data_IF_592183029777
#
_entry.id   IF_592183029777
#
_cell.length_a   1.000
_cell.length_b   1.000
_cell.length_c   1.000
_cell.angle_alpha   90.00
_cell.angle_beta   90.00
_cell.angle_gamma   90.00
#
_symmetry.space_group_name_H-M   'P 1'
#
loop_
_entity.id
_entity.type
_entity.pdbx_description
1 polymer ?
#
# COMPACT_ATOMS: atom_id res chain seq x y z
N UNK A 1 2.27 -3.53 -9.23
CA UNK A 1 1.40 -4.97 -8.64
C UNK A 1 2.46 -6.01 -9.25
N UNK A 2 2.99 -6.20 -10.20
CA UNK A 2 4.30 -7.19 -11.20
C UNK A 2 5.37 -6.89 -10.08
N UNK A 3 5.77 -5.77 -10.49
CA UNK A 3 7.37 -5.53 -9.46
C UNK A 3 6.87 -6.07 -7.57
N UNK A 4 5.63 -5.55 -7.04
CA UNK A 4 5.12 -6.27 -5.53
C UNK A 4 5.65 -7.82 -5.69
N UNK A 5 4.52 -8.72 -6.55
CA UNK A 5 4.46 -9.91 -6.38
C UNK A 5 6.33 -10.55 -6.81
N UNK A 6 6.77 -10.06 -7.70
CA UNK A 6 8.01 -10.47 -7.78
C UNK A 6 9.37 -10.49 -6.50
N UNK A 7 8.87 -9.21 -6.18
CA UNK A 7 9.45 -8.59 -4.41
C UNK A 7 9.20 -9.86 -3.44
N UNK A 8 7.90 -9.90 -3.72
CA UNK A 8 7.30 -10.87 -2.46
C UNK A 8 8.31 -12.47 -2.53
N UNK A 9 7.80 -12.79 -4.06
CA UNK A 9 8.70 -14.24 -4.36
C UNK A 9 10.42 -14.52 -4.50
N UNK A 10 10.71 -13.39 -4.30
CA UNK A 10 12.32 -12.89 -4.39
C UNK A 10 13.10 -13.19 -2.47
N UNK A 11 12.20 -11.82 -2.15
CA UNK A 11 12.74 -11.55 -0.58
C UNK A 11 12.00 -12.26 0.52
N UNK A 12 11.03 -12.83 0.55
CA UNK A 12 9.96 -13.71 0.90
C UNK A 12 9.61 -15.34 0.56
N UNK A 13 10.86 -15.73 0.34
CA UNK A 13 10.47 -17.02 -0.42
C UNK A 13 9.90 -18.23 0.52
N UNK A 14 9.78 -18.32 1.61
CA UNK A 14 9.90 -19.01 2.40
C UNK A 14 8.23 -19.02 2.65
N UNK A 15 7.71 -17.69 2.88
CA UNK A 15 6.52 -17.35 2.72
C UNK A 15 5.61 -17.30 1.90
N UNK A 16 6.20 -17.43 0.19
CA UNK A 16 5.76 -17.43 -1.26
C UNK A 16 4.32 -18.70 -1.37
N UNK A 17 4.94 -19.65 -0.47
CA UNK A 17 3.80 -21.47 -0.43
C UNK A 17 2.52 -21.21 0.09
N UNK A 18 2.02 -20.13 0.53
CA UNK A 18 0.98 -19.59 1.41
C UNK A 18 0.02 -19.76 0.06
N UNK A 19 0.60 -18.67 -1.13
CA UNK A 19 -0.52 -18.30 -2.23
C UNK A 19 -1.17 -19.48 -3.00
N UNK A 20 -0.47 -20.77 -2.88
CA UNK A 20 -0.46 -21.57 -3.72
C UNK A 20 -1.44 -22.73 -2.65
N UNK A 21 -2.21 -22.31 -1.77
CA UNK A 21 -2.73 -23.23 -0.51
C UNK A 21 -4.37 -23.25 -1.35
N UNK A 22 -4.48 -24.89 -1.42
CA UNK A 22 -6.34 -24.44 -1.65
C UNK A 22 -7.39 -24.40 -0.97
N UNK A 23 -6.52 -24.72 0.67
CA UNK A 23 -7.41 -24.35 1.46
C UNK A 23 -6.84 -24.58 2.48
N UNK A 24 -7.53 -23.51 4.16
CA UNK A 24 -6.90 -23.30 4.82
C UNK A 24 -7.41 -23.64 6.44
N UNK A 25 -7.22 -24.18 7.28
CA UNK A 25 -7.96 -23.67 9.17
C UNK A 25 -7.97 -23.02 9.65
N UNK A 26 -8.55 -22.45 10.26
CA UNK A 26 -8.65 -21.24 10.87
C UNK A 26 -10.13 -21.40 12.14
N UNK A 27 -9.95 -21.49 13.35
CA UNK A 27 -10.73 -21.35 14.36
C UNK A 27 -12.07 -22.63 14.67
N UNK A 28 -11.65 -23.45 13.95
CA UNK A 28 -12.75 -24.75 13.54
C UNK A 28 -13.39 -24.46 12.62
N UNK A 29 -13.10 -23.85 11.43
CA UNK A 29 -13.45 -23.94 10.38
C UNK A 29 -12.38 -23.78 8.77
N UNK A 30 -12.75 -24.10 7.47
CA UNK A 30 -12.08 -24.61 6.81
C UNK A 30 -12.61 -23.70 5.65
N UNK A 31 -11.16 -22.96 5.19
CA UNK A 31 -11.46 -21.80 3.93
C UNK A 31 -11.30 -22.32 2.76
N UNK A 32 -11.52 -21.66 2.03
CA UNK A 32 -11.61 -22.18 0.25
C UNK A 32 -10.41 -21.43 0.24
N UNK A 33 -9.45 -21.25 -0.92
CA UNK A 33 -9.23 -20.41 -2.15
C UNK A 33 -9.93 -19.18 -2.81
N UNK A 34 -10.05 -18.00 -2.46
CA UNK A 34 -10.98 -16.92 -3.26
C UNK A 34 -10.23 -17.07 -4.90
N UNK A 35 -9.26 -17.96 -5.11
CA UNK A 35 -8.30 -17.73 -6.44
C UNK A 35 -8.50 -19.14 -7.20
N UNK A 36 -9.99 -19.11 -8.38
CA UNK A 36 -10.04 -20.22 -9.22
C UNK A 36 -9.23 -21.28 -9.56
N UNK A 37 -8.15 -20.16 -10.36
CA UNK A 37 -6.57 -20.70 -10.60
C UNK A 37 -6.08 -21.92 -9.74
N UNK A 38 -5.49 -21.45 -8.73
CA UNK A 38 -5.01 -22.13 -7.84
C UNK A 38 -5.98 -23.42 -7.57
N UNK A 39 -7.55 -23.48 -7.24
CA UNK A 39 -7.94 -24.48 -7.48
C UNK A 39 -7.88 -25.55 -8.49
N UNK A 40 -8.32 -25.24 -9.73
CA UNK A 40 -8.19 -26.36 -10.83
C UNK A 40 -7.16 -26.17 -11.81
N UNK A 41 -6.11 -25.52 -11.61
CA UNK A 41 -4.88 -25.70 -12.48
C UNK A 41 -3.52 -26.21 -11.48
N UNK A 42 -2.95 -26.61 -12.06
CA UNK A 42 -2.10 -27.72 -11.58
C UNK A 42 -0.52 -26.71 -12.02
N UNK A 43 -0.89 -25.89 -13.23
CA UNK A 43 0.37 -25.16 -13.15
C UNK A 43 0.52 -23.54 -12.46
N UNK A 44 -0.51 -23.32 -11.73
CA UNK A 44 -1.04 -22.33 -11.08
C UNK A 44 -0.37 -22.09 -9.59
N UNK A 45 0.90 -21.03 -9.21
CA UNK A 45 1.02 -20.73 -7.69
C UNK A 45 -0.03 -19.96 -7.08
N UNK A 46 -0.77 -18.47 -7.68
CA UNK A 46 -1.06 -17.97 -7.04
C UNK A 46 -0.71 -16.66 -7.17
N UNK A 47 -1.51 -16.01 -6.71
CA UNK A 47 -1.19 -14.97 -5.73
C UNK A 47 -2.53 -14.27 -4.78
N UNK A 48 -2.81 -13.55 -5.87
CA UNK A 48 -3.69 -12.84 -5.70
C UNK A 48 -5.22 -12.54 -5.95
N UNK A 49 -6.72 -12.75 -6.17
CA UNK A 49 -7.63 -12.00 -6.66
C UNK A 49 -8.59 -10.55 -5.30
N UNK A 50 -8.59 -9.79 -6.64
CA UNK A 50 -9.22 -8.81 -5.88
C UNK A 50 -10.96 -8.25 -7.03
N UNK A 51 -11.70 -7.41 -6.48
CA UNK A 51 -12.87 -6.86 -7.33
C UNK A 51 -13.20 -5.55 -5.94
N UNK A 52 -13.56 -4.39 -6.50
CA UNK A 52 -14.00 -3.30 -6.63
C UNK A 52 -15.06 -3.03 -7.21
N UNK A 53 -16.60 -2.60 -7.16
CA UNK A 53 -17.29 -2.67 -8.19
C UNK A 53 -17.42 -1.56 -9.18
N UNK A 54 -16.48 -0.60 -8.89
CA UNK A 54 -15.86 0.33 -9.72
C UNK A 54 -14.77 -0.11 -10.89
N UNK A 55 -13.70 -1.20 -10.48
CA UNK A 55 -12.87 -1.39 -11.23
C UNK A 55 -12.96 -2.58 -11.89
N UNK A 56 -14.00 -3.30 -11.61
CA UNK A 56 -13.85 -4.58 -12.16
C UNK A 56 -13.32 -5.66 -11.28
N UNK A 57 -12.55 -7.17 -12.19
CA UNK A 57 -12.11 -7.82 -11.15
C UNK A 57 -10.61 -8.30 -11.65
N UNK A 58 -9.89 -8.34 -10.73
CA UNK A 58 -8.35 -7.95 -10.86
C UNK A 58 -7.68 -9.73 -10.35
N UNK A 59 -6.47 -9.75 -11.32
CA UNK A 59 -5.56 -10.87 -10.40
C UNK A 59 -3.89 -10.65 -10.73
N UNK A 60 -3.59 -11.24 -10.02
CA UNK A 60 -2.61 -11.39 -9.60
C UNK A 60 -1.91 -12.89 -9.78
N UNK A 61 -1.00 -13.50 -10.67
CA UNK A 61 -0.96 -15.10 -10.56
C UNK A 61 0.39 -15.08 -11.10
N UNK A 62 0.90 -15.74 -10.58
CA UNK A 62 2.58 -16.74 -10.97
C UNK A 62 1.64 -18.11 -11.84
N UNK A 63 2.62 -18.26 -12.80
CA UNK A 63 2.11 -19.43 -13.49
C UNK A 63 4.00 -20.12 -14.10
N UNK A 64 3.61 -21.45 -13.88
CA UNK A 64 4.76 -22.03 -14.20
C UNK A 64 4.36 -23.04 -15.82
N UNK A 65 5.72 -23.29 -16.60
CA UNK A 65 5.39 -23.64 -17.75
C UNK A 65 6.62 -23.94 -18.18
N UNK A 66 7.16 -25.29 -18.18
CA UNK A 66 8.52 -25.77 -18.92
C UNK A 66 9.71 -25.35 -18.14
N UNK A 67 9.80 -25.38 -16.85
CA UNK A 67 10.60 -24.44 -16.14
C UNK A 67 10.84 -23.01 -16.00
N UNK A 68 9.63 -22.38 -16.86
CA UNK A 68 9.62 -21.23 -16.65
C UNK A 68 8.65 -20.56 -15.91
N UNK A 69 8.72 -19.26 -15.00
CA UNK A 69 7.61 -18.91 -14.32
C UNK A 69 7.70 -17.65 -14.78
N UNK A 70 5.82 -17.15 -14.83
CA UNK A 70 5.71 -15.92 -15.25
C UNK A 70 4.70 -15.38 -14.32
N UNK A 71 5.02 -13.98 -13.94
CA UNK A 71 3.77 -13.02 -12.87
C UNK A 71 3.15 -12.29 -13.91
N UNK A 72 1.71 -12.96 -14.19
CA UNK A 72 0.69 -12.50 -14.60
C UNK A 72 0.11 -11.27 -13.71
N UNK A 73 -0.08 -10.49 -14.65
CA UNK A 73 -1.17 -9.09 -13.66
C UNK A 73 -2.53 -8.67 -15.17
N UNK A 74 -3.63 -8.87 -14.53
CA UNK A 74 -4.76 -9.07 -15.34
C UNK A 74 -5.73 -7.93 -13.98
N UNK A 75 -5.89 -6.91 -15.02
CA UNK A 75 -6.96 -5.49 -13.79
C UNK A 75 -8.40 -5.31 -15.16
N UNK A 76 -9.01 -4.81 -14.73
CA UNK A 76 -10.94 -4.69 -14.59
C UNK A 76 -11.52 -5.65 -16.22
N UNK A 77 -10.93 -6.59 -15.42
CA UNK A 77 -12.14 -7.70 -16.56
C UNK A 77 -14.05 -7.47 -15.56
N UNK A 78 -14.35 -7.34 -16.72
CA UNK A 78 -15.86 -7.53 -16.12
C UNK A 78 -16.84 -8.57 -15.66
N UNK A 79 -16.08 -9.72 -15.40
CA UNK A 79 -16.37 -10.81 -14.61
C UNK A 79 -14.98 -11.65 -14.30
N UNK A 80 -15.30 -13.17 -13.08
CA UNK A 80 -14.21 -13.52 -12.59
C UNK A 80 -13.66 -14.88 -14.06
N UNK A 81 -14.89 -15.31 -14.63
CA UNK A 81 -14.08 -15.85 -15.79
C UNK A 81 -12.93 -14.89 -17.14
N UNK A 82 -13.79 -13.96 -17.48
CA UNK A 82 -12.86 -13.27 -18.61
C UNK A 82 -11.67 -13.11 -17.21
N UNK A 83 -11.67 -12.41 -16.32
CA UNK A 83 -10.43 -12.22 -15.45
C UNK A 83 -9.39 -13.75 -15.83
N UNK A 84 -9.85 -15.05 -15.46
CA UNK A 84 -9.24 -15.84 -15.37
C UNK A 84 -8.89 -16.44 -16.94
N UNK A 85 -9.26 -16.17 -17.57
CA UNK A 85 -9.03 -16.26 -19.28
C UNK A 85 -8.27 -15.60 -19.79
N UNK A 86 -8.28 -13.94 -19.63
CA UNK A 86 -7.34 -13.12 -19.67
C UNK A 86 -5.38 -13.77 -19.43
N UNK A 87 -5.47 -13.80 -17.94
CA UNK A 87 -4.32 -14.31 -17.42
C UNK A 87 -3.78 -15.83 -18.06
N UNK A 88 -4.69 -16.72 -18.15
CA UNK A 88 -3.94 -17.84 -18.41
C UNK A 88 -3.65 -17.54 -19.84
N UNK A 89 -4.84 -16.65 -20.79
CA UNK A 89 -4.17 -16.37 -22.19
C UNK A 89 -2.54 -15.49 -21.94
N UNK A 90 -2.47 -14.34 -20.97
CA UNK A 90 -1.39 -14.02 -21.32
C UNK A 90 -0.38 -14.45 -20.87
N UNK A 91 -0.28 -15.60 -19.78
CA UNK A 91 0.62 -16.56 -19.41
C UNK A 91 1.27 -16.84 -20.70
N UNK A 92 0.70 -17.71 -21.65
CA UNK A 92 0.66 -18.51 -22.51
C UNK A 92 1.65 -17.89 -24.04
N UNK A 93 1.14 -16.34 -24.17
CA UNK A 93 1.38 -15.85 -25.02
C UNK A 93 2.88 -15.11 -24.59
N UNK A 94 3.16 -14.73 -23.29
CA UNK A 94 4.37 -14.90 -22.84
C UNK A 94 5.44 -16.17 -22.85
N UNK A 95 4.62 -17.20 -22.32
CA UNK A 95 5.90 -18.44 -22.81
C UNK A 95 6.16 -18.35 -24.25
N UNK A 96 5.38 -18.30 -24.94
CA UNK A 96 6.02 -18.88 -26.54
C UNK A 96 7.06 -17.33 -26.47
N UNK A 97 6.48 -16.20 -26.05
CA UNK A 97 7.85 -15.33 -26.38
C UNK A 97 8.88 -15.15 -25.50
N UNK A 98 9.48 -15.64 -24.67
CA UNK A 98 10.62 -16.36 -23.61
C UNK A 98 11.33 -17.48 -24.35
N UNK A 99 10.51 -18.61 -25.06
CA UNK A 99 10.76 -19.93 -25.31
C UNK A 99 11.75 -19.26 -26.72
N UNK A 100 10.91 -18.75 -27.47
CA UNK A 100 11.82 -18.10 -28.85
C UNK A 100 12.80 -17.04 -28.80
N UNK A 101 13.11 -16.58 -27.65
CA UNK A 101 14.05 -15.53 -27.28
C UNK A 101 15.55 -16.52 -26.65
N UNK A 102 14.86 -17.90 -26.39
CA UNK A 102 15.96 -18.00 -25.28
C UNK A 102 16.89 -17.43 -23.92
N UNK A 103 15.90 -16.16 -23.92
CA UNK A 103 16.45 -15.60 -23.23
C UNK A 103 17.12 -15.92 -21.81
N UNK A 104 18.66 -15.99 -21.70
CA UNK A 104 19.50 -16.31 -20.67
C UNK A 104 19.28 -15.45 -19.61
N UNK A 105 18.75 -17.22 -18.49
CA UNK A 105 18.49 -16.37 -17.12
C UNK A 105 19.45 -15.03 -16.66
N UNK A 106 18.91 -14.33 -16.15
CA UNK A 106 20.04 -12.82 -15.48
C UNK A 106 20.71 -13.99 -14.71
N UNK A 107 22.44 -13.91 -15.03
CA UNK A 107 23.36 -14.66 -13.87
C UNK A 107 22.71 -14.16 -12.45
N UNK A 108 23.28 -15.20 -12.06
CA UNK A 108 23.30 -14.98 -10.45
C UNK A 108 24.32 -14.00 -9.70
N UNK A 109 25.23 -13.61 -10.24
CA UNK A 109 26.23 -12.53 -10.30
C UNK A 109 25.75 -11.34 -10.69
N UNK A 110 24.42 -10.83 -11.10
CA UNK A 110 23.96 -9.61 -10.43
C UNK A 110 23.04 -9.53 -9.50
N UNK A 111 22.84 -9.99 -8.41
CA UNK A 111 22.19 -9.55 -7.12
C UNK A 111 22.64 -7.83 -6.98
N UNK A 112 22.50 -6.93 -7.59
CA UNK A 112 21.92 -5.66 -7.81
C UNK A 112 20.63 -5.97 -6.91
N UNK A 113 20.27 -5.73 -5.82
CA UNK A 113 19.23 -5.57 -5.64
C UNK A 113 19.28 -4.26 -6.21
N UNK A 114 17.71 -3.89 -6.36
CA UNK A 114 17.06 -2.72 -6.11
C UNK A 114 16.89 -1.99 -5.50
N UNK A 115 18.22 -1.56 -4.71
CA UNK A 115 18.31 -0.74 -3.65
C UNK A 115 17.93 0.95 -5.33
N UNK A 116 17.03 1.01 -4.73
CA UNK A 116 16.47 2.44 -5.08
C UNK A 116 17.80 3.54 -5.06
N UNK A 117 18.85 3.44 -5.84
CA UNK A 117 19.71 4.22 -5.84
C UNK A 117 19.52 5.25 -5.31
N UNK A 118 19.76 5.89 -4.25
CA UNK A 118 19.68 7.16 -3.92
C UNK A 118 19.95 8.53 -4.84
N UNK A 119 19.46 9.02 -5.22
CA UNK A 119 20.02 9.92 -6.28
C UNK A 119 21.03 10.96 -5.65
N UNK A 120 22.34 10.46 -6.03
CA UNK A 120 23.83 11.01 -6.11
C UNK A 120 23.58 12.21 -6.65
N UNK A 121 23.06 13.31 -5.47
CA UNK A 121 23.55 14.77 -5.84
C UNK A 121 24.64 15.23 -5.96
N UNK A 122 25.43 15.57 -7.16
CA UNK A 122 26.42 15.95 -7.35
C UNK A 122 26.70 17.04 -6.08
N UNK A 123 28.40 17.20 -5.95
CA UNK A 123 28.63 18.24 -4.48
C UNK A 123 28.20 19.31 -5.11
N UNK A 124 27.94 20.01 -6.04
CA UNK A 124 27.55 21.11 -6.87
C UNK A 124 25.86 21.25 -6.22
N UNK A 125 24.88 20.16 -6.54
CA UNK A 125 23.81 19.76 -5.96
C UNK A 125 23.52 19.85 -4.40
N UNK A 126 24.49 19.45 -3.56
CA UNK A 126 24.39 19.04 -2.72
C UNK A 126 24.98 20.65 -1.90
N UNK A 127 26.06 21.63 -2.43
CA UNK A 127 26.11 22.77 -1.59
C UNK A 127 25.24 23.60 -2.25
N UNK A 128 24.35 23.43 -3.89
CA UNK A 128 23.15 24.28 -3.91
C UNK A 128 22.63 24.46 -2.71
N UNK A 129 21.85 23.00 -2.18
CA UNK A 129 20.68 22.73 -1.45
C UNK A 129 21.32 23.15 0.01
N UNK A 130 22.74 22.86 0.25
CA UNK A 130 23.02 23.46 1.53
C UNK A 130 23.24 24.77 1.75
N UNK A 131 23.57 25.44 0.70
CA UNK A 131 23.12 26.68 0.62
C UNK A 131 21.48 27.32 0.63
N UNK A 132 21.09 26.79 0.10
CA UNK A 132 19.71 26.90 -0.18
C UNK A 132 18.86 26.48 1.84
N UNK A 133 19.15 25.80 2.26
CA UNK A 133 18.66 24.97 3.60
C UNK A 133 19.63 26.06 4.39
N UNK A 134 20.77 26.94 4.16
CA UNK A 134 21.04 27.65 4.90
C UNK A 134 20.23 28.96 5.31
N UNK A 135 20.35 29.27 4.17
CA UNK A 135 19.41 30.69 3.94
C UNK A 135 18.10 30.18 4.39
N UNK A 136 17.36 28.90 4.02
CA UNK A 136 15.91 28.88 4.19
C UNK A 136 15.95 29.10 6.09
N UNK A 137 16.55 28.17 6.30
CA UNK A 137 16.95 28.31 8.01
C UNK A 137 17.00 30.28 8.71
N UNK A 138 17.72 30.43 8.12
CA UNK A 138 18.21 31.97 8.63
C UNK A 138 16.89 32.95 8.23
N UNK A 139 16.04 32.75 6.98
CA UNK A 139 14.62 33.12 6.54
C UNK A 139 13.87 32.56 8.08
N UNK A 140 13.71 30.81 7.96
CA UNK A 140 12.83 30.38 9.37
C UNK A 140 13.18 30.81 10.83
N UNK A 141 14.67 31.58 10.87
CA UNK A 141 14.73 31.38 12.48
C UNK A 141 13.79 33.67 12.78
N UNK A 142 14.25 34.49 11.08
CA UNK A 142 13.71 35.52 11.01
C UNK A 142 12.18 35.55 11.02
N UNK A 143 11.36 34.43 10.29
CA UNK A 143 9.78 34.11 10.54
C UNK A 143 9.46 33.57 11.56
N UNK A 144 10.11 32.93 12.55
CA UNK A 144 9.61 32.37 14.03
C UNK A 144 9.54 33.60 14.90
N UNK A 145 10.74 34.49 14.51
CA UNK A 145 11.06 35.88 15.78
C UNK A 145 10.00 36.33 15.21
N UNK A 146 9.58 36.88 13.92
CA UNK A 146 9.09 37.74 13.32
C UNK A 146 7.07 36.97 13.30
N UNK A 147 6.59 36.99 14.61
CA UNK A 147 5.20 36.39 15.08
C UNK A 147 4.25 37.04 13.85
N UNK A 148 4.03 35.71 13.85
CA UNK A 148 2.84 35.96 12.31
C UNK A 148 3.00 36.10 10.73
N UNK A 149 3.59 35.48 10.42
CA UNK A 149 2.79 34.74 8.67
C UNK A 149 2.55 33.04 8.95
N UNK A 150 1.71 32.77 9.32
CA UNK A 150 0.96 31.58 8.42
C UNK A 150 0.77 31.61 7.20
N UNK A 151 1.69 30.57 7.07
CA UNK A 151 1.92 30.54 5.16
C UNK A 151 0.70 29.53 5.38
N UNK A 152 -0.06 30.35 4.12
CA UNK A 152 -1.11 29.06 3.92
C UNK A 152 -0.95 27.53 3.06
N UNK A 153 -0.97 27.19 4.27
CA UNK A 153 -0.68 25.56 3.96
C UNK A 153 -2.50 25.68 3.72
N UNK A 154 -2.21 24.83 2.02
CA UNK A 154 -3.19 24.57 1.78
C UNK A 154 -4.47 23.76 2.86
N UNK A 155 -5.68 24.41 2.79
CA UNK A 155 -6.79 23.85 3.77
C UNK A 155 -7.09 22.71 3.69
N UNK A 156 -6.60 21.47 3.81
CA UNK A 156 -6.73 20.06 2.90
C UNK A 156 -7.52 19.46 3.80
N UNK A 157 -8.83 19.09 4.26
CA UNK A 157 -9.65 18.43 5.00
C UNK A 157 -9.15 17.15 5.19
N UNK A 158 -7.70 16.82 5.59
CA UNK A 158 -7.16 15.80 5.25
C UNK A 158 -7.53 14.91 6.87
N UNK A 159 -7.56 13.54 6.87
CA UNK A 159 -8.41 12.73 7.98
C UNK A 159 -7.51 11.33 8.23
N UNK A 160 -7.29 11.01 9.07
CA UNK A 160 -6.94 9.85 9.37
C UNK A 160 -8.51 8.74 10.26
N UNK A 161 -7.99 7.46 9.65
CA UNK A 161 -9.34 6.50 9.75
C UNK A 161 -8.66 5.63 10.56
N UNK A 162 -9.22 5.94 12.32
CA UNK A 162 -8.44 4.54 13.38
C UNK A 162 -9.20 3.93 12.55
N UNK A 163 -10.47 3.45 12.68
CA UNK A 163 -11.05 2.34 12.70
C UNK A 163 -12.69 1.93 12.23
N UNK A 164 -12.71 0.99 12.28
CA UNK A 164 -14.85 0.69 11.60
C UNK A 164 -15.41 -0.57 13.38
N UNK A 165 -16.85 0.57 13.66
CA UNK A 165 -17.03 -0.21 14.87
C UNK A 165 -18.14 -1.08 14.76
N UNK A 166 -19.24 -1.61 15.79
CA UNK A 166 -20.29 -1.99 15.38
C UNK A 166 -21.04 -1.12 16.26
N UNK A 167 -20.29 0.10 16.91
CA UNK A 167 -21.38 0.73 17.95
C UNK A 167 -21.13 1.78 17.54
N UNK A 168 -21.71 3.18 17.65
CA UNK A 168 -21.47 4.40 17.62
C UNK A 168 -20.63 4.97 18.91
N UNK A 169 -20.92 4.66 19.94
CA UNK A 169 -20.38 4.86 21.07
C UNK A 169 -18.30 4.24 21.08
N UNK A 170 -18.57 3.08 21.04
CA UNK A 170 -17.35 2.46 20.42
C UNK A 170 -16.49 3.49 19.40
N UNK A 171 -17.22 3.67 18.33
CA UNK A 171 -16.18 4.64 17.63
C UNK A 171 -15.69 5.87 17.71
N UNK A 172 -16.48 6.69 18.67
CA UNK A 172 -16.83 8.12 19.65
C UNK A 172 -15.04 7.66 20.50
N UNK A 173 -15.45 6.47 21.08
CA UNK A 173 -14.36 6.21 22.74
C UNK A 173 -13.29 6.06 21.66
N UNK A 174 -13.04 5.29 20.32
CA UNK A 174 -12.15 5.57 19.89
C UNK A 174 -11.31 6.24 19.42
N UNK A 175 -11.94 7.13 18.89
CA UNK A 175 -12.05 8.54 17.73
C UNK A 175 -10.77 9.47 19.37
N UNK A 176 -11.35 9.22 20.42
CA UNK A 176 -11.48 10.31 21.66
C UNK A 176 -9.81 10.21 22.07
N UNK A 177 -9.93 8.54 22.80
CA UNK A 177 -8.31 7.81 23.35
C UNK A 177 -7.25 8.18 22.26
N UNK A 178 -7.57 7.88 20.92
CA UNK A 178 -6.18 8.26 19.84
C UNK A 178 -5.96 9.74 19.66
N UNK A 179 -6.86 10.88 19.53
CA UNK A 179 -6.62 12.30 19.50
C UNK A 179 -6.33 12.36 20.69
N UNK A 180 -6.10 11.90 22.27
CA UNK A 180 -5.15 12.16 23.53
C UNK A 180 -4.14 11.40 23.53
N UNK A 181 -3.76 10.31 22.77
CA UNK A 181 -2.26 9.78 22.42
C UNK A 181 -1.61 10.62 21.61
N UNK A 182 -2.03 11.41 21.06
CA UNK A 182 -1.34 11.67 19.78
C UNK A 182 -0.23 13.43 20.23
N UNK A 183 0.83 13.45 20.78
CA UNK A 183 1.57 14.23 21.16
C UNK A 183 1.91 15.75 20.00
N UNK A 184 1.95 15.37 18.79
CA UNK A 184 1.72 16.03 17.78
C UNK A 184 1.38 17.64 17.80
N UNK A 185 2.16 18.98 17.95
CA UNK A 185 1.86 20.25 17.86
C UNK A 185 0.80 20.89 17.04
N UNK A 186 0.44 19.71 16.14
CA UNK A 186 -0.44 19.98 15.35
C UNK A 186 -2.04 19.44 15.60
N UNK A 187 -2.26 19.01 17.25
CA UNK A 187 -3.37 18.27 17.80
C UNK A 187 -4.50 19.45 18.10
N UNK A 188 -4.48 20.51 17.90
CA UNK A 188 -5.38 21.43 18.81
C UNK A 188 -6.47 21.91 17.99
N UNK A 189 -6.06 21.37 16.21
CA UNK A 189 -7.58 21.71 15.76
C UNK A 189 -8.10 20.58 14.77
N UNK A 190 -7.59 19.00 15.96
CA UNK A 190 -8.10 18.23 15.45
C UNK A 190 -9.47 17.66 15.73
N UNK A 191 -10.06 17.29 14.91
CA UNK A 191 -11.67 17.37 15.42
C UNK A 191 -12.53 15.80 14.65
N UNK A 192 -12.54 14.98 15.83
CA UNK A 192 -13.11 13.50 16.14
C UNK A 192 -14.56 13.56 15.03
N UNK A 193 -14.66 12.74 13.74
CA UNK A 193 -15.87 12.70 13.22
C UNK A 193 -16.26 11.15 13.32
N UNK A 194 -17.67 10.71 13.49
CA UNK A 194 -18.04 9.51 13.10
C UNK A 194 -19.45 9.72 12.51
N UNK A 195 -18.86 8.14 11.17
CA UNK A 195 -19.80 8.83 9.69
C UNK A 195 -20.02 6.95 9.75
N UNK A 196 -21.84 6.43 9.86
CA UNK A 196 -21.83 5.66 9.97
C UNK A 196 -21.66 5.17 8.33
N UNK A 197 -21.09 3.94 7.73
CA UNK A 197 -21.10 3.26 6.65
C UNK A 197 -21.87 1.92 6.76
N UNK A 198 -23.01 1.20 6.51
CA UNK A 198 -23.90 0.24 6.43
C UNK A 198 -23.80 -0.44 7.96
N UNK A 199 -23.53 -1.17 8.27
CA UNK A 199 -23.48 -1.63 10.05
C UNK A 199 -22.70 -1.61 10.61
N UNK A 200 -21.63 -0.74 10.40
CA UNK A 200 -20.32 -0.21 11.25
C UNK A 200 -20.36 1.26 11.01
N UNK A 201 -19.62 1.97 12.21
CA UNK A 201 -19.12 3.05 12.04
C UNK A 201 -17.73 3.41 12.26
N UNK A 202 -17.52 4.33 11.39
CA UNK A 202 -16.26 4.33 11.24
C UNK A 202 -15.92 5.26 12.31
N UNK A 203 -14.28 5.81 12.74
CA UNK A 203 -13.83 6.64 13.04
C UNK A 203 -12.74 7.41 12.82
N UNK A 204 -12.88 9.07 12.47
CA UNK A 204 -11.87 9.88 12.05
C UNK A 204 -11.28 10.81 13.12
N UNK A 205 -10.37 11.24 12.66
CA UNK A 205 -9.58 12.48 13.13
C UNK A 205 -9.21 13.50 12.14
N UNK A 206 -10.11 14.41 11.66
CA UNK A 206 -9.77 15.36 11.07
C UNK A 206 -8.38 16.55 11.18
N UNK A 207 -7.54 16.82 10.55
CA UNK A 207 -6.62 18.08 10.67
C UNK A 207 -6.64 18.60 9.42
N UNK A 208 -5.96 19.96 9.77
CA UNK A 208 -5.61 20.74 8.57
C UNK A 208 -4.36 20.81 8.03
N UNK A 209 -3.48 19.56 7.77
CA UNK A 209 -2.71 19.57 6.84
C UNK A 209 -2.15 18.22 6.28
N UNK A 210 -1.95 17.65 5.67
CA UNK A 210 -1.09 16.10 5.17
C UNK A 210 -0.02 16.01 5.97
N UNK A 211 0.74 16.62 6.57
CA UNK A 211 2.19 16.51 7.30
C UNK A 211 1.80 16.03 8.59
N UNK A 212 0.65 17.29 9.17
CA UNK A 212 -0.46 16.94 10.55
C UNK A 212 -1.30 15.28 10.52
N UNK A 213 -1.68 14.84 9.98
CA UNK A 213 -2.82 13.47 9.06
C UNK A 213 -1.65 12.48 8.82
N UNK A 214 -0.08 12.26 8.52
CA UNK A 214 0.83 11.59 8.43
C UNK A 214 1.11 11.66 9.96
N UNK A 215 1.79 12.53 9.91
CA UNK A 215 2.58 12.18 11.60
C UNK A 215 1.81 11.76 12.78
N UNK A 216 0.27 11.97 12.79
CA UNK A 216 -0.68 11.69 14.03
C UNK A 216 -0.63 10.05 13.77
N UNK A 217 -0.60 9.83 12.43
CA UNK A 217 -0.73 7.84 12.13
C UNK A 217 0.43 7.18 12.24
N UNK A 218 1.47 7.88 12.10
CA UNK A 218 2.15 6.98 12.26
C UNK A 218 2.37 6.71 14.11
N UNK A 219 2.60 7.99 14.64
CA UNK A 219 2.24 7.77 16.28
C UNK A 219 1.56 6.63 16.91
N UNK A 220 -0.03 6.66 16.57
CA UNK A 220 -0.99 6.21 16.29
C UNK A 220 -0.82 4.53 16.08
N UNK A 221 0.69 4.24 14.89
CA UNK A 221 0.69 2.77 14.77
C UNK A 221 1.98 1.86 15.14
N UNK A 222 3.25 3.57 15.89
CA UNK A 222 4.10 3.15 17.30
C UNK A 222 3.64 2.32 17.83
N UNK A 223 2.23 2.50 18.19
CA UNK A 223 1.17 2.27 19.69
C UNK A 223 0.62 0.76 19.20
N UNK A 224 0.40 0.09 18.12
CA UNK A 224 0.05 -0.95 17.71
C UNK A 224 -1.21 -0.93 17.47
N UNK A 225 -1.97 0.26 17.10
CA UNK A 225 -3.29 0.90 16.68
C UNK A 225 -3.43 1.04 14.94
N UNK A 226 -4.18 0.72 14.81
CA UNK A 226 -4.63 0.90 13.35
C UNK A 226 -4.86 1.91 12.86
N UNK A 227 -4.54 3.02 11.83
CA UNK A 227 -4.42 3.64 11.09
C UNK A 227 -4.31 3.95 9.63
N UNK A 228 -5.09 5.22 8.90
CA UNK A 228 -4.92 4.83 7.43
C UNK A 228 -5.22 6.36 7.25
N UNK A 229 -4.33 7.08 6.47
CA UNK A 229 -4.33 8.23 6.02
C UNK A 229 -5.46 8.31 4.95
N UNK A 230 -5.77 9.65 4.87
CA UNK A 230 -7.23 9.92 3.77
C UNK A 230 -7.40 11.38 3.19
N UNK A 231 -6.71 11.53 2.02
CA UNK A 231 -7.16 12.93 1.19
C UNK A 231 -8.49 13.37 1.24
N UNK A 232 -8.61 14.59 1.53
CA UNK A 232 -9.99 15.55 1.50
C UNK A 232 -10.50 15.02 -0.38
N UNK A 233 -11.14 15.08 -0.06
CA UNK A 233 -12.62 15.04 -1.18
C UNK A 233 -12.64 15.54 -2.55
#
# INVERSE_FOLDING_TARGET
MALLAYSIMHNFPEHYHFFSEKKFFFNGKTYKSNNALVLYRKDVEGMKTGYVAKSGYHTITAIKKDGEKLIVVVMGRKNPRQRDQAAINTAYKGFNIVNSRKIKPLSEDKKEVFSLKKPLLSESAANLIAFSIRNANLIAQNIINAGNTRILAEKGDWSIQIGSFKSKKSAINAARVAKESIFAEGSEGASTIVIKRGKYYASFIKYLGKEDAESACEEIKANKKPCLVIAPK
#
